data_IF_878639068960
#
_entry.id   IF_878639068960
#
_cell.length_a   1.000
_cell.length_b   1.000
_cell.length_c   1.000
_cell.angle_alpha   90.00
_cell.angle_beta   90.00
_cell.angle_gamma   90.00
#
_symmetry.space_group_name_H-M   'P 1'
#
loop_
_entity.id
_entity.type
_entity.pdbx_description
1 polymer ?
#
# COMPACT_ATOMS: atom_id res chain seq x y z
N UNK A 1 27.90 -4.91 -23.26
CA UNK A 1 26.45 -4.96 -22.34
C UNK A 1 27.23 -5.74 -21.49
N UNK A 2 26.84 -5.48 -19.80
CA UNK A 2 26.92 -6.08 -18.83
C UNK A 2 25.99 -6.86 -18.62
N UNK A 3 26.00 -8.38 -18.85
CA UNK A 3 25.31 -9.18 -18.15
C UNK A 3 25.34 -9.64 -16.41
N UNK A 4 25.03 -8.57 -15.93
CA UNK A 4 24.89 -8.45 -14.42
C UNK A 4 23.67 -8.82 -13.96
N UNK A 5 24.03 -9.85 -13.05
CA UNK A 5 23.12 -10.74 -12.32
C UNK A 5 22.25 -9.71 -11.30
N UNK A 6 23.09 -8.51 -10.78
CA UNK A 6 22.00 -7.57 -10.21
C UNK A 6 21.03 -7.31 -10.04
N UNK A 7 20.28 -6.74 -8.97
CA UNK A 7 19.01 -6.37 -8.72
C UNK A 7 19.12 -4.70 -9.14
N UNK A 8 18.48 -4.11 -9.92
CA UNK A 8 18.66 -2.95 -10.31
C UNK A 8 17.50 -2.33 -10.99
N UNK A 9 17.13 -1.39 -10.30
CA UNK A 9 15.99 -0.33 -9.82
C UNK A 9 14.86 -0.07 -11.50
N UNK A 10 16.50 0.43 -12.21
CA UNK A 10 16.13 1.00 -13.68
C UNK A 10 15.61 -0.35 -14.26
N UNK A 11 15.60 -1.68 -14.49
CA UNK A 11 15.20 -2.92 -14.90
C UNK A 11 13.97 -3.03 -14.18
N UNK A 12 13.06 -2.92 -13.19
CA UNK A 12 12.06 -3.65 -12.39
C UNK A 12 11.11 -3.68 -13.50
N UNK A 13 10.13 -4.63 -13.96
CA UNK A 13 9.38 -4.69 -14.70
C UNK A 13 7.72 -4.59 -13.61
N UNK A 14 8.24 -4.59 -12.27
CA UNK A 14 6.82 -4.89 -11.46
C UNK A 14 6.94 -5.78 -10.35
N UNK A 15 5.94 -6.10 -9.09
CA UNK A 15 6.02 -6.24 -7.99
C UNK A 15 4.93 -7.17 -8.13
N UNK A 16 4.86 -8.31 -7.59
CA UNK A 16 3.25 -8.91 -6.96
C UNK A 16 3.70 -9.32 -5.27
N UNK A 17 2.49 -9.19 -4.83
CA UNK A 17 2.01 -9.37 -3.78
C UNK A 17 0.99 -10.77 -3.37
N UNK A 18 1.50 -11.40 -2.50
CA UNK A 18 0.18 -12.32 -2.00
C UNK A 18 -0.98 -11.80 -1.12
N UNK A 19 -1.90 -12.09 -1.10
CA UNK A 19 -3.61 -11.29 -0.49
C UNK A 19 -3.26 -11.20 0.80
N UNK A 20 -2.55 -11.65 1.48
CA UNK A 20 -2.12 -11.37 2.95
C UNK A 20 -0.80 -10.37 2.79
N UNK A 21 -0.57 -9.73 2.10
CA UNK A 21 0.84 -8.34 1.88
C UNK A 21 1.69 -9.24 2.45
N UNK A 22 2.61 -10.42 2.54
CA UNK A 22 3.03 -10.94 3.19
C UNK A 22 4.59 -10.88 2.72
N UNK A 23 4.43 -11.69 0.93
CA UNK A 23 4.96 -12.22 0.22
C UNK A 23 5.57 -11.00 -0.65
N UNK A 24 6.37 -10.37 -1.12
CA UNK A 24 6.68 -9.58 -2.28
C UNK A 24 7.58 -10.18 -3.12
N UNK A 25 7.23 -10.30 -4.49
CA UNK A 25 7.74 -10.65 -5.35
C UNK A 25 8.05 -9.58 -6.48
N UNK A 26 9.48 -9.43 -6.37
CA UNK A 26 9.90 -8.34 -7.68
C UNK A 26 11.01 -8.96 -8.87
N UNK A 27 9.82 -8.41 -9.82
CA UNK A 27 10.79 -8.82 -11.51
C UNK A 27 11.42 -7.87 -11.87
N UNK A 28 12.48 -8.17 -12.48
CA UNK A 28 13.55 -7.56 -12.77
C UNK A 28 14.23 -8.01 -14.48
N UNK A 29 13.94 -7.21 -15.57
CA UNK A 29 14.23 -7.91 -17.15
C UNK A 29 15.76 -8.66 -16.98
N UNK A 30 16.63 -8.32 -16.26
CA UNK A 30 18.02 -8.75 -16.64
C UNK A 30 18.28 -9.94 -15.51
N UNK A 31 17.39 -10.52 -14.90
CA UNK A 31 17.28 -11.94 -13.75
C UNK A 31 16.39 -13.17 -14.27
N UNK A 32 17.32 -14.07 -14.16
CA UNK A 32 16.68 -15.36 -14.79
C UNK A 32 15.81 -15.93 -14.01
N UNK A 33 15.88 -15.71 -12.65
CA UNK A 33 14.62 -16.39 -11.79
C UNK A 33 14.32 -14.85 -10.76
N UNK A 34 13.32 -15.03 -10.42
CA UNK A 34 12.76 -13.77 -9.82
C UNK A 34 13.05 -13.80 -8.12
N UNK A 35 13.21 -12.07 -7.51
CA UNK A 35 13.66 -12.19 -6.17
C UNK A 35 12.13 -11.82 -5.08
N UNK A 36 12.24 -12.50 -4.48
CA UNK A 36 11.16 -12.37 -3.13
C UNK A 36 11.69 -11.74 -2.10
N UNK A 37 11.16 -11.21 -1.55
CA UNK A 37 11.09 -10.60 -0.08
C UNK A 37 9.69 -11.21 1.16
N UNK A 38 10.16 -11.72 2.20
CA UNK A 38 9.48 -12.31 2.85
C UNK A 38 9.08 -11.75 4.03
N UNK A 39 7.75 -11.22 4.74
CA UNK A 39 8.01 -10.36 6.13
C UNK A 39 7.16 -10.61 6.42
N UNK A 40 6.76 -10.09 8.10
CA UNK A 40 5.44 -10.31 8.63
C UNK A 40 4.64 -9.39 8.38
N UNK A 41 3.26 -9.69 8.51
CA UNK A 41 1.93 -9.31 8.73
C UNK A 41 2.14 -7.48 8.21
N UNK A 42 2.50 -7.67 9.24
CA UNK A 42 2.79 -6.05 9.92
C UNK A 42 3.91 -5.29 9.18
N UNK A 43 5.00 -5.90 9.26
CA UNK A 43 6.05 -4.78 8.25
C UNK A 43 5.72 -5.05 6.92
N UNK A 44 5.19 -6.41 6.22
CA UNK A 44 4.70 -6.40 4.68
C UNK A 44 4.12 -5.32 4.21
N UNK A 45 2.42 -4.96 5.32
CA UNK A 45 1.94 -4.03 5.25
C UNK A 45 2.67 -2.04 4.91
N UNK A 46 3.52 -2.05 6.02
CA UNK A 46 4.01 -1.29 5.92
C UNK A 46 5.24 -1.28 4.89
N UNK A 47 5.78 -2.39 4.58
CA UNK A 47 6.38 -2.23 2.93
C UNK A 47 5.94 -1.92 1.99
N UNK A 48 4.40 -2.46 1.74
CA UNK A 48 3.97 -1.88 0.38
C UNK A 48 3.81 -0.19 0.44
N UNK A 49 3.44 -0.01 1.66
CA UNK A 49 3.35 1.57 1.45
C UNK A 49 4.17 2.56 1.39
N UNK A 50 5.58 2.28 2.05
CA UNK A 50 7.01 2.87 1.29
C UNK A 50 6.99 2.35 0.15
N UNK A 51 7.07 1.24 -0.42
CA UNK A 51 7.17 1.16 -1.56
C UNK A 51 6.27 2.18 -2.81
N UNK A 52 5.15 1.84 -2.53
CA UNK A 52 3.84 2.77 -3.12
C UNK A 52 4.55 4.28 -3.03
N UNK A 53 5.05 5.01 -1.87
CA UNK A 53 5.84 6.47 -2.03
C UNK A 53 6.73 6.28 -2.99
N UNK A 54 7.68 5.61 -2.81
CA UNK A 54 9.23 5.40 -3.58
C UNK A 54 8.45 5.42 -4.81
N UNK A 55 7.57 4.43 -5.27
CA UNK A 55 7.37 5.09 -6.76
C UNK A 55 6.49 6.09 -7.03
N UNK A 56 5.78 6.76 -6.65
CA UNK A 56 4.94 8.19 -6.05
C UNK A 56 6.18 9.21 -6.66
N UNK A 57 7.23 9.48 -5.84
CA UNK A 57 8.35 9.65 -5.43
C UNK A 57 9.13 9.80 -6.79
N UNK A 58 9.20 8.53 -7.46
CA UNK A 58 10.34 8.39 -8.67
C UNK A 58 9.86 8.57 -9.83
N UNK A 59 8.01 8.88 -9.78
CA UNK A 59 7.56 9.26 -11.26
C UNK A 59 7.29 10.87 -11.44
N UNK A 60 6.91 11.61 -9.66
CA UNK A 60 6.62 12.84 -10.07
C UNK A 60 7.10 13.44 -9.08
N UNK A 61 8.24 13.25 -8.45
CA UNK A 61 8.84 13.75 -7.27
C UNK A 61 8.43 13.44 -5.96
N UNK A 62 8.71 13.83 -4.61
CA UNK A 62 8.35 14.25 -3.43
C UNK A 62 7.35 14.95 -3.17
N UNK A 63 6.95 16.22 -3.52
CA UNK A 63 6.06 16.92 -3.21
C UNK A 63 4.83 16.25 -3.42
N UNK A 64 4.75 15.10 -4.47
CA UNK A 64 3.52 14.63 -5.25
C UNK A 64 3.36 13.55 -3.75
N UNK A 65 4.34 13.10 -3.28
CA UNK A 65 4.27 12.17 -2.17
C UNK A 65 2.82 12.58 -1.46
N UNK A 66 3.33 13.60 -0.66
CA UNK A 66 3.09 14.54 0.97
C UNK A 66 1.19 14.38 0.26
N UNK A 67 1.08 15.23 -1.29
CA UNK A 67 -0.39 14.71 -1.30
C UNK A 67 -0.61 13.75 -1.64
N UNK A 68 -0.27 12.87 -2.07
CA UNK A 68 -0.94 11.36 -2.33
C UNK A 68 -1.72 10.80 -0.31
N UNK A 69 -0.50 10.94 0.73
CA UNK A 69 -0.52 10.79 1.83
C UNK A 69 -1.28 11.27 2.77
N UNK A 70 -1.70 12.52 2.36
CA UNK A 70 -2.66 13.62 3.12
C UNK A 70 -4.14 13.07 2.67
N UNK A 71 -4.39 12.97 1.34
CA UNK A 71 -5.91 12.49 0.52
C UNK A 71 -5.77 10.59 1.26
N UNK A 72 -5.11 10.12 1.15
CA UNK A 72 -5.04 8.65 1.84
C UNK A 72 -5.41 8.71 3.21
N UNK A 73 -4.68 9.82 3.76
CA UNK A 73 -5.50 10.30 5.50
C UNK A 73 -6.74 10.63 5.62
N UNK A 74 -6.82 11.02 4.54
CA UNK A 74 -8.73 11.60 4.49
C UNK A 74 -9.67 10.64 4.27
N UNK A 75 -9.61 9.95 3.36
CA UNK A 75 -10.45 8.86 2.62
C UNK A 75 -10.23 7.64 3.70
N UNK A 76 -9.42 7.67 4.68
CA UNK A 76 -9.41 6.35 5.66
C UNK A 76 -10.36 6.53 7.11
N UNK A 77 -10.20 8.41 6.97
CA UNK A 77 -10.73 8.51 7.87
C UNK A 77 -12.37 8.45 7.79
N UNK A 78 -12.59 9.17 6.69
CA UNK A 78 -13.91 9.11 5.97
C UNK A 78 -14.54 7.30 6.05
N UNK A 79 -13.75 6.58 5.94
CA UNK A 79 -14.07 5.27 5.53
C UNK A 79 -14.36 4.47 7.18
N UNK A 80 -13.95 5.29 8.73
CA UNK A 80 -14.12 4.94 9.85
C UNK A 80 -15.81 4.64 9.83
N UNK A 81 -16.48 3.60 10.56
CA UNK A 81 -17.43 3.01 10.49
C UNK A 81 -18.29 4.27 11.58
N UNK A 82 -19.03 4.90 11.32
CA UNK A 82 -20.19 6.44 11.66
C UNK A 82 -20.87 5.26 13.08
N UNK A 83 -20.88 5.90 14.14
CA UNK A 83 -21.52 5.19 15.40
C UNK A 83 -23.02 4.94 14.80
N UNK A 84 -23.69 4.50 15.08
CA UNK A 84 -25.29 3.57 15.29
C UNK A 84 -26.20 5.08 15.43
N UNK A 85 -26.53 5.88 15.12
CA UNK A 85 -27.61 7.13 15.24
C UNK A 85 -28.45 5.55 16.55
N UNK A 86 -28.78 5.65 17.73
CA UNK A 86 -29.21 5.49 18.60
C UNK A 86 -30.89 6.35 18.24
N UNK A 87 -32.14 6.14 17.85
CA UNK A 87 -32.86 6.56 17.51
C UNK A 87 -33.87 6.07 19.44
N UNK A 88 -33.54 7.05 20.55
CA UNK A 88 -34.49 6.50 20.89
C UNK A 88 -35.59 6.50 20.63
N UNK A 89 -36.51 5.71 20.39
CA UNK A 89 -38.01 5.94 20.17
C UNK A 89 -39.00 6.75 21.39
N UNK A 90 -39.07 8.02 20.91
CA UNK A 90 -40.41 8.57 21.96
C UNK A 90 -40.68 7.45 23.10
N UNK A 91 -41.05 7.96 24.37
CA UNK A 91 -42.10 6.82 25.33
C UNK A 91 -43.51 7.22 24.79
N UNK A 92 -44.06 5.90 24.31
CA UNK A 92 -45.38 5.85 24.09
C UNK A 92 -45.98 6.41 25.51
N UNK A 93 -46.97 7.79 24.93
CA UNK A 93 -47.69 8.15 25.93
C UNK A 93 -49.04 6.72 26.40
N UNK A 94 -48.97 6.71 27.60
CA UNK A 94 -50.16 5.59 28.17
C UNK A 94 -51.35 6.36 28.34
N UNK A 95 -52.42 6.17 27.64
CA UNK A 95 -53.78 6.74 27.55
C UNK A 95 -54.40 5.99 28.49
#
# INVERSE_FOLDING_TARGET
MINTREWAFAKWNGAAASDDETDYIFNVSNRQKTSGVLFSTRDGREFNRYLSCALIAAEYGIDRVITEVDKNMKELQEDKPMPPVLQLEAPKELK
#
